data_IF_906167483042
#
_entry.id   IF_906167483042
#
_cell.length_a   1.000
_cell.length_b   1.000
_cell.length_c   1.000
_cell.angle_alpha   90.00
_cell.angle_beta   90.00
_cell.angle_gamma   90.00
#
_symmetry.space_group_name_H-M   'P 1'
#
loop_
_entity.id
_entity.type
_entity.pdbx_description
1 polymer ?
#
# COMPACT_ATOMS: atom_id res chain seq x y z
N UNK A 1 -7.27 -20.33 26.74
CA UNK A 1 -8.30 -19.45 26.26
C UNK A 1 -8.67 -18.44 27.54
N UNK A 2 -8.40 -18.75 28.93
CA UNK A 2 -8.67 -17.97 30.01
C UNK A 2 -7.79 -16.71 29.90
N UNK A 3 -6.38 -16.71 29.78
CA UNK A 3 -5.75 -15.75 29.89
C UNK A 3 -5.61 -14.52 28.94
N UNK A 4 -6.15 -14.51 27.59
CA UNK A 4 -6.94 -13.48 27.34
C UNK A 4 -8.22 -12.64 27.71
N UNK A 5 -8.83 -13.06 28.70
CA UNK A 5 -10.27 -13.11 28.95
C UNK A 5 -9.94 -11.95 30.27
N UNK A 6 -8.43 -12.74 31.35
CA UNK A 6 -8.55 -11.90 32.24
C UNK A 6 -7.25 -10.75 32.04
N UNK A 7 -6.43 -10.81 31.29
CA UNK A 7 -5.86 -9.51 30.64
C UNK A 7 -6.87 -8.37 30.16
N UNK A 8 -7.86 -9.01 29.64
CA UNK A 8 -8.64 -7.72 29.37
C UNK A 8 -9.45 -7.08 30.78
N UNK A 9 -9.92 -7.66 31.50
CA UNK A 9 -10.19 -7.25 33.07
C UNK A 9 -8.85 -6.82 34.00
N UNK A 10 -7.98 -7.30 33.86
CA UNK A 10 -6.47 -7.09 34.59
C UNK A 10 -5.01 -6.89 33.53
N UNK A 11 -5.30 -6.08 32.93
CA UNK A 11 -4.26 -5.00 31.96
C UNK A 11 -2.37 -5.24 32.65
N UNK A 12 -2.44 -4.85 33.67
CA UNK A 12 -1.10 -5.32 34.87
C UNK A 12 -0.15 -6.46 35.00
N UNK A 13 -1.17 -8.00 34.89
CA UNK A 13 -0.54 -8.76 34.00
C UNK A 13 0.13 -9.67 32.93
N UNK A 14 0.19 -7.94 31.79
CA UNK A 14 0.68 -8.37 31.04
C UNK A 14 2.06 -8.53 31.27
N UNK A 15 3.19 -8.00 31.87
CA UNK A 15 4.42 -8.29 32.33
C UNK A 15 4.72 -9.68 32.80
N UNK A 16 4.09 -10.36 33.27
CA UNK A 16 4.32 -11.50 33.92
C UNK A 16 4.05 -12.85 32.74
N UNK A 17 3.52 -12.36 31.85
CA UNK A 17 3.18 -13.59 30.86
C UNK A 17 4.05 -14.38 29.86
N UNK A 18 4.93 -13.94 30.73
CA UNK A 18 6.51 -14.80 30.22
C UNK A 18 6.65 -16.15 31.10
N UNK A 19 6.12 -15.81 32.80
CA UNK A 19 6.14 -16.73 33.86
C UNK A 19 4.66 -17.15 33.78
N UNK A 20 4.06 -17.34 33.01
CA UNK A 20 2.34 -17.89 33.06
C UNK A 20 2.23 -18.44 31.79
N UNK A 21 2.82 -18.10 30.83
CA UNK A 21 3.07 -19.47 29.26
C UNK A 21 3.95 -19.10 28.32
N UNK A 22 4.55 -20.19 27.95
CA UNK A 22 5.57 -20.58 26.66
C UNK A 22 5.17 -20.71 26.03
N UNK A 23 3.61 -20.72 25.40
CA UNK A 23 2.75 -21.13 24.17
C UNK A 23 2.82 -20.04 23.58
N UNK A 24 3.60 -19.97 21.85
CA UNK A 24 3.53 -19.12 21.11
C UNK A 24 2.29 -18.25 21.30
N UNK A 25 1.04 -19.31 20.72
CA UNK A 25 -0.22 -18.85 20.40
C UNK A 25 -0.83 -17.99 21.30
N UNK A 26 -0.32 -18.35 22.78
CA UNK A 26 -1.15 -17.70 23.42
C UNK A 26 -0.41 -16.49 24.40
N UNK A 27 0.66 -16.38 23.70
CA UNK A 27 1.83 -15.07 23.85
C UNK A 27 0.93 -13.94 22.80
N UNK A 28 0.83 -14.19 21.81
CA UNK A 28 0.51 -13.40 20.42
C UNK A 28 -0.60 -12.97 20.60
N UNK A 29 -1.70 -13.59 21.29
CA UNK A 29 -3.12 -13.32 21.47
C UNK A 29 -3.15 -12.09 22.44
N UNK A 30 -2.31 -12.15 23.72
CA UNK A 30 -2.28 -11.57 24.99
C UNK A 30 -1.65 -10.16 24.67
N UNK A 31 -0.51 -10.55 23.69
CA UNK A 31 -0.10 -9.34 23.15
C UNK A 31 -0.97 -8.69 22.53
N UNK A 32 -1.67 -9.23 21.86
CA UNK A 32 -2.72 -8.33 20.81
C UNK A 32 -3.66 -7.28 21.84
N UNK A 33 -4.18 -7.85 23.13
CA UNK A 33 -4.88 -7.45 23.70
C UNK A 33 -4.32 -6.26 24.38
N UNK A 34 -2.99 -6.35 24.89
CA UNK A 34 -1.67 -5.70 25.47
C UNK A 34 -1.97 -4.04 24.45
N UNK A 35 -1.38 -4.37 23.60
CA UNK A 35 -1.97 -3.61 21.91
C UNK A 35 -2.73 -2.44 21.99
N UNK A 36 -3.97 -3.37 21.40
CA UNK A 36 -5.42 -2.77 21.76
C UNK A 36 -5.57 -2.23 23.05
N UNK A 37 -4.82 -2.42 23.87
CA UNK A 37 -5.30 -1.49 25.43
C UNK A 37 -3.84 -0.51 25.52
N UNK A 38 -3.02 -0.17 24.73
CA UNK A 38 -2.35 0.96 24.06
C UNK A 38 -0.97 0.73 25.38
N UNK A 39 -1.06 -0.79 26.29
CA UNK A 39 0.23 -1.18 27.13
C UNK A 39 1.34 -1.56 26.83
N UNK A 40 1.53 -1.72 25.27
CA UNK A 40 2.69 -2.38 24.37
C UNK A 40 3.07 -1.03 23.78
N UNK A 41 2.88 0.38 23.74
CA UNK A 41 3.47 1.47 22.75
C UNK A 41 4.88 1.06 22.79
N UNK A 42 5.72 1.40 21.51
CA UNK A 42 6.66 0.37 21.27
C UNK A 42 6.89 -0.61 21.79
N UNK A 43 6.92 -1.67 20.79
CA UNK A 43 6.58 -2.84 20.69
C UNK A 43 7.65 -3.73 21.88
N UNK A 44 8.93 -3.77 21.17
CA UNK A 44 10.07 -3.78 21.82
C UNK A 44 10.55 -3.65 23.17
N UNK A 45 10.44 -1.97 23.14
CA UNK A 45 10.75 -1.66 24.89
C UNK A 45 9.85 -1.75 25.79
N UNK A 46 8.57 -1.50 25.30
CA UNK A 46 7.61 -2.13 26.33
C UNK A 46 6.99 -3.25 26.74
N UNK A 47 7.46 -4.07 25.55
CA UNK A 47 6.72 -5.61 25.78
C UNK A 47 8.02 -6.21 25.87
N UNK A 48 8.92 -7.10 26.77
CA UNK A 48 10.10 -7.55 26.55
C UNK A 48 9.70 -9.00 26.75
N UNK A 49 8.39 -9.85 26.74
CA UNK A 49 8.67 -10.74 26.40
C UNK A 49 8.23 -10.58 25.25
N UNK A 50 8.12 -10.17 23.84
CA UNK A 50 8.13 -10.03 22.76
C UNK A 50 9.17 -10.12 21.82
N UNK A 51 10.02 -11.16 21.67
CA UNK A 51 11.23 -11.53 20.84
C UNK A 51 10.55 -11.46 19.59
N UNK A 52 12.23 -11.00 18.66
CA UNK A 52 12.04 -10.67 17.21
C UNK A 52 11.93 -12.12 16.85
N UNK A 53 12.35 -13.06 17.37
CA UNK A 53 12.43 -14.28 16.95
C UNK A 53 11.33 -15.23 17.44
N UNK A 54 10.19 -14.82 17.65
CA UNK A 54 8.92 -15.41 18.30
C UNK A 54 7.94 -14.85 17.25
N UNK A 55 7.92 -13.58 16.61
CA UNK A 55 7.05 -12.72 15.88
C UNK A 55 7.76 -13.56 14.62
N UNK A 56 9.50 -13.76 14.24
CA UNK A 56 9.14 -14.25 13.07
C UNK A 56 8.99 -15.39 12.89
N UNK A 57 8.81 -16.30 13.91
CA UNK A 57 8.56 -17.61 13.79
C UNK A 57 6.78 -17.79 13.37
N UNK A 58 6.68 -17.17 14.09
CA UNK A 58 4.62 -16.98 13.75
C UNK A 58 4.34 -16.11 12.27
N UNK A 59 5.24 -15.90 11.71
CA UNK A 59 4.68 -15.20 10.64
C UNK A 59 5.23 -16.08 9.55
N UNK A 60 5.83 -17.33 9.85
CA UNK A 60 6.25 -18.56 8.89
C UNK A 60 5.13 -19.77 9.16
N UNK A 61 4.08 -19.58 10.12
CA UNK A 61 3.22 -20.61 10.96
C UNK A 61 2.49 -20.82 9.76
N UNK A 62 1.69 -22.42 9.40
CA UNK A 62 0.92 -22.97 8.35
C UNK A 62 -0.25 -22.67 8.76
N UNK A 63 -0.52 -22.21 10.08
CA UNK A 63 -1.39 -21.63 10.89
C UNK A 63 -2.02 -20.23 10.31
N UNK A 64 -2.69 -19.70 9.48
CA UNK A 64 -3.10 -18.50 9.14
C UNK A 64 -3.65 -17.35 10.05
N UNK A 65 -4.44 -18.22 10.96
CA UNK A 65 -4.73 -16.95 12.18
C UNK A 65 -3.29 -17.14 13.02
N UNK A 66 -2.15 -17.23 13.17
CA UNK A 66 -0.87 -16.82 13.86
C UNK A 66 -0.69 -16.05 13.18
N UNK A 67 -0.49 -16.45 11.68
CA UNK A 67 0.47 -15.40 10.50
C UNK A 67 -0.41 -13.99 11.09
N UNK A 68 -1.50 -14.13 11.05
CA UNK A 68 -2.39 -12.91 10.81
C UNK A 68 -2.39 -12.20 12.62
N UNK A 69 -2.04 -12.79 13.70
CA UNK A 69 -2.29 -12.38 14.82
C UNK A 69 -0.67 -11.59 14.72
N UNK A 70 0.17 -12.38 14.53
CA UNK A 70 1.95 -11.38 14.65
C UNK A 70 1.55 -10.36 13.55
N UNK A 71 1.35 -10.57 12.41
CA UNK A 71 1.10 -9.38 11.80
C UNK A 71 0.12 -8.03 12.12
N UNK A 72 -1.01 -8.72 13.34
CA UNK A 72 -1.82 -7.53 13.53
C UNK A 72 -0.58 -6.79 14.39
N UNK A 73 0.15 -7.78 15.54
CA UNK A 73 1.12 -7.01 16.32
C UNK A 73 1.70 -5.97 15.78
N UNK A 74 1.72 -5.97 14.80
CA UNK A 74 3.14 -5.27 14.40
C UNK A 74 1.92 -4.02 13.30
N UNK A 75 0.96 -3.97 13.15
CA UNK A 75 0.29 -2.97 13.03
C UNK A 75 -0.61 -2.18 13.46
N UNK A 76 -1.21 -2.49 14.90
CA UNK A 76 -2.04 -1.74 15.27
C UNK A 76 -1.44 -1.04 16.38
N UNK A 77 -1.88 0.27 16.60
CA UNK A 77 -0.89 1.31 17.33
C UNK A 77 -1.77 2.17 17.42
N UNK A 78 -2.41 2.31 19.09
CA UNK A 78 -3.18 3.33 19.59
C UNK A 78 -3.00 4.99 18.95
N UNK A 79 -1.13 5.40 18.87
CA UNK A 79 -1.03 6.88 18.42
C UNK A 79 -0.15 6.29 17.27
N UNK A 80 -0.93 7.32 15.96
CA UNK A 80 -0.61 6.90 14.66
C UNK A 80 1.02 7.48 14.61
N UNK A 81 1.18 8.47 15.65
CA UNK A 81 2.39 9.63 15.22
C UNK A 81 3.48 8.96 15.95
N UNK A 82 3.41 7.74 16.64
CA UNK A 82 4.61 7.06 17.30
C UNK A 82 5.08 6.20 16.37
N UNK A 83 6.77 6.51 16.62
CA UNK A 83 7.77 6.16 15.34
C UNK A 83 7.55 4.61 14.97
N UNK A 84 8.27 4.11 14.15
CA UNK A 84 8.54 2.92 14.19
C UNK A 84 9.87 2.31 14.00
N UNK A 85 10.41 1.45 14.74
CA UNK A 85 11.67 0.64 15.29
C UNK A 85 12.07 0.37 13.70
N UNK A 86 13.56 -0.03 13.27
CA UNK A 86 13.92 -0.67 11.96
C UNK A 86 13.55 -2.17 12.37
N UNK A 87 13.40 -3.02 13.71
CA UNK A 87 12.56 -4.37 13.69
C UNK A 87 11.63 -3.85 13.25
N UNK A 88 10.53 -3.46 13.45
CA UNK A 88 9.24 -3.43 12.83
C UNK A 88 8.87 -3.17 11.24
N UNK A 89 9.70 -2.50 10.32
CA UNK A 89 10.07 -2.51 9.19
C UNK A 89 10.52 -3.78 8.94
N UNK A 90 11.61 -4.49 9.68
CA UNK A 90 11.94 -5.17 8.63
C UNK A 90 11.34 -6.80 9.21
N UNK A 91 10.46 -6.86 10.21
CA UNK A 91 9.54 -7.97 10.14
C UNK A 91 8.12 -7.71 9.23
N UNK A 92 7.86 -6.51 8.71
CA UNK A 92 6.60 -6.14 7.80
C UNK A 92 7.14 -6.95 6.32
N UNK A 93 8.78 -6.18 5.84
CA UNK A 93 9.29 -6.95 4.98
C UNK A 93 9.06 -8.34 4.80
N UNK A 94 9.49 -8.94 6.08
CA UNK A 94 9.36 -10.47 6.19
C UNK A 94 8.21 -11.11 5.91
N UNK A 95 7.45 -10.30 6.53
CA UNK A 95 5.70 -11.00 6.35
C UNK A 95 5.19 -10.71 5.01
N UNK A 96 5.86 -10.11 4.29
CA UNK A 96 5.20 -10.13 3.03
C UNK A 96 5.98 -10.91 2.54
N UNK A 97 7.51 -10.60 1.92
CA UNK A 97 8.24 -12.31 1.77
C UNK A 97 7.38 -13.71 1.47
N UNK A 98 7.24 -13.37 3.17
CA UNK A 98 7.06 -15.64 3.36
C UNK A 98 5.20 -15.48 2.94
N UNK A 99 4.42 -14.51 2.75
CA UNK A 99 3.04 -14.33 2.99
C UNK A 99 2.73 -13.76 1.83
N UNK A 100 2.80 -13.59 0.48
CA UNK A 100 2.45 -12.99 -0.92
C UNK A 100 1.91 -13.52 -1.37
N UNK A 101 1.85 -14.89 -1.65
CA UNK A 101 1.69 -16.20 -2.77
C UNK A 101 0.50 -17.08 -1.58
N UNK A 102 -0.05 -16.68 -0.72
CA UNK A 102 -0.87 -17.24 -0.23
C UNK A 102 -2.48 -17.20 -0.74
N UNK A 103 -2.36 -18.37 -0.98
CA UNK A 103 -4.11 -18.24 -1.74
C UNK A 103 -5.56 -17.87 -1.00
N UNK A 104 -5.54 -18.12 -0.32
CA UNK A 104 -6.94 -17.68 0.76
C UNK A 104 -7.26 -16.13 0.65
N UNK A 105 -8.51 -15.92 0.00
CA UNK A 105 -9.04 -14.78 -0.29
C UNK A 105 -9.00 -14.30 1.22
N UNK A 106 -9.99 -14.87 1.96
CA UNK A 106 -10.11 -14.44 3.38
C UNK A 106 -8.71 -14.06 4.30
N UNK A 107 -7.82 -14.60 4.07
CA UNK A 107 -6.57 -14.26 4.25
C UNK A 107 -5.75 -12.68 4.02
N UNK A 108 -6.09 -12.93 2.63
CA UNK A 108 -5.17 -11.50 1.65
C UNK A 108 -5.87 -10.16 2.58
N UNK A 109 -7.32 -10.28 2.24
CA UNK A 109 -8.47 -9.35 2.68
C UNK A 109 -7.76 -8.81 4.45
N UNK A 110 -7.54 -9.83 5.23
CA UNK A 110 -7.47 -9.34 6.40
C UNK A 110 -6.02 -9.14 6.71
N UNK A 111 -5.00 -9.09 6.00
CA UNK A 111 -3.46 -8.52 5.67
C UNK A 111 -3.86 -7.32 5.14
N UNK A 112 -4.33 -7.00 4.37
CA UNK A 112 -4.18 -5.88 3.39
C UNK A 112 -5.09 -4.79 4.83
N UNK A 113 -6.22 -5.38 5.33
CA UNK A 113 -6.67 -4.61 5.84
C UNK A 113 -5.51 -4.25 7.23
N UNK A 114 -5.08 -5.16 7.67
CA UNK A 114 -4.16 -4.55 8.63
C UNK A 114 -2.76 -3.54 8.19
N UNK A 115 -2.37 -3.81 6.95
CA UNK A 115 -1.53 -3.30 5.90
C UNK A 115 -1.84 -1.37 5.98
N UNK A 116 -3.45 -1.06 5.93
CA UNK A 116 -3.65 0.10 5.85
C UNK A 116 -3.94 0.84 6.98
N UNK A 117 -3.55 0.33 8.34
CA UNK A 117 -3.39 0.85 9.66
C UNK A 117 -1.91 0.91 9.79
N UNK A 118 -0.84 0.18 9.02
CA UNK A 118 0.43 0.25 8.73
C UNK A 118 0.45 1.73 8.47
N UNK A 119 0.18 1.55 6.95
CA UNK A 119 0.37 2.69 5.85
C UNK A 119 -0.14 4.18 6.56
N UNK A 120 -0.95 4.00 7.73
CA UNK A 120 -1.50 5.42 7.91
C UNK A 120 -0.62 5.92 8.82
N UNK A 121 -0.21 4.47 9.77
CA UNK A 121 0.69 5.10 10.94
C UNK A 121 2.28 5.73 10.42
N UNK A 122 2.59 4.65 9.45
CA UNK A 122 3.88 4.76 8.86
C UNK A 122 3.76 6.80 7.89
N UNK A 123 2.70 7.23 7.44
CA UNK A 123 2.42 8.59 6.91
C UNK A 123 2.62 9.71 8.18
N UNK A 124 1.65 9.31 9.11
CA UNK A 124 1.65 10.11 10.07
C UNK A 124 3.00 10.38 10.68
N UNK A 125 3.59 9.01 11.55
CA UNK A 125 4.69 9.14 12.16
C UNK A 125 5.78 10.10 10.94
N UNK A 126 6.13 9.52 9.94
CA UNK A 126 6.98 10.28 9.02
C UNK A 126 6.89 11.88 9.37
N UNK A 127 5.24 12.03 8.70
CA UNK A 127 5.34 13.33 8.64
C UNK A 127 5.19 14.40 9.88
N UNK A 128 5.29 13.48 11.04
CA UNK A 128 5.33 14.25 12.23
C UNK A 128 7.21 13.89 12.44
N UNK A 129 8.04 13.53 12.23
CA UNK A 129 9.65 13.33 11.91
C UNK A 129 9.58 14.51 11.31
N UNK A 130 9.27 15.02 9.95
CA UNK A 130 9.67 15.94 9.29
C UNK A 130 9.30 16.99 9.69
N UNK A 131 8.17 17.41 10.43
CA UNK A 131 7.86 18.62 11.35
C UNK A 131 8.59 18.87 12.84
N UNK A 132 9.30 17.93 13.16
CA UNK A 132 10.34 18.15 14.41
C UNK A 132 11.69 18.30 13.69
N UNK A 133 12.24 17.51 12.84
CA UNK A 133 13.52 17.68 11.96
C UNK A 133 13.35 19.83 12.12
N UNK A 134 11.88 20.06 11.34
CA UNK A 134 12.40 21.77 10.83
C UNK A 134 12.56 22.73 12.28
N UNK A 135 11.69 21.93 13.14
CA UNK A 135 11.50 22.77 15.08
C UNK A 135 13.06 22.80 15.56
N UNK A 136 13.71 22.13 15.79
CA UNK A 136 14.57 21.29 16.62
C UNK A 136 16.04 20.71 15.75
N UNK A 137 16.01 21.16 14.19
CA UNK A 137 17.56 21.40 13.70
C UNK A 137 18.04 20.03 14.27
N UNK A 138 17.24 18.63 14.40
CA UNK A 138 17.77 17.64 15.51
C UNK A 138 18.53 16.88 14.32
N UNK A 139 19.66 15.77 14.55
CA UNK A 139 20.01 15.38 13.52
C UNK A 139 19.72 13.34 13.80
N UNK A 140 19.19 13.12 14.74
CA UNK A 140 18.60 12.16 15.02
C UNK A 140 17.10 12.06 13.91
N UNK A 141 16.25 13.29 14.13
CA UNK A 141 15.29 13.17 12.88
C UNK A 141 15.89 13.08 11.52
N UNK A 142 16.97 13.23 10.93
CA UNK A 142 17.01 13.33 9.99
C UNK A 142 17.34 11.55 9.32
N UNK A 143 17.90 10.70 10.87
CA UNK A 143 18.24 9.25 10.37
C UNK A 143 16.49 8.83 10.51
N UNK A 144 15.90 9.24 11.22
CA UNK A 144 14.21 8.64 11.68
C UNK A 144 13.46 9.05 10.42
N UNK A 145 13.77 10.25 9.44
CA UNK A 145 13.09 10.46 7.90
C UNK A 145 13.92 9.81 7.06
N UNK A 146 15.41 9.36 7.00
CA UNK A 146 15.58 8.41 5.77
C UNK A 146 15.20 7.07 5.97
N UNK A 147 14.69 6.52 7.37
CA UNK A 147 14.49 5.09 7.45
C UNK A 147 13.40 5.00 6.78
N UNK A 148 12.32 5.92 7.24
CA UNK A 148 11.26 5.60 6.37
C UNK A 148 10.73 5.71 4.76
N UNK A 149 12.09 6.71 4.28
CA UNK A 149 12.09 7.07 3.16
C UNK A 149 12.37 5.41 2.30
N UNK A 150 13.93 4.80 2.88
CA UNK A 150 14.42 3.43 2.50
C UNK A 150 13.27 2.64 2.73
N UNK A 151 12.17 2.33 3.71
CA UNK A 151 11.41 1.58 3.69
C UNK A 151 10.04 1.39 2.75
N UNK A 152 10.16 2.96 2.52
CA UNK A 152 8.53 3.29 1.29
C UNK A 152 9.25 3.05 -0.06
N UNK A 153 10.55 2.88 -0.08
CA UNK A 153 11.14 2.85 -1.68
C UNK A 153 11.25 1.25 -1.62
N UNK A 154 11.63 0.79 -0.79
CA UNK A 154 11.74 -0.63 -0.59
C UNK A 154 9.95 -1.66 -1.11
N UNK A 155 9.28 -0.84 -0.53
CA UNK A 155 7.94 -1.49 -0.23
C UNK A 155 7.26 -1.28 -2.00
N UNK A 156 7.28 0.45 -2.19
CA UNK A 156 7.25 0.30 -3.89
C UNK A 156 8.09 -0.85 -4.42
N UNK A 157 9.23 -0.78 -4.87
CA UNK A 157 10.05 -1.50 -5.79
C UNK A 157 9.78 -3.19 -5.71
N UNK A 158 9.76 -3.32 -4.17
CA UNK A 158 9.14 -5.20 -3.99
C UNK A 158 7.79 -5.24 -4.67
N UNK A 159 6.87 -4.27 -3.90
CA UNK A 159 5.44 -4.25 -4.97
C UNK A 159 5.48 -4.49 -6.12
N UNK A 160 5.83 -3.51 -6.86
CA UNK A 160 6.35 -3.48 -8.58
C UNK A 160 7.04 -4.77 -9.14
N UNK A 161 7.81 -5.50 -8.37
CA UNK A 161 8.79 -6.56 -8.68
C UNK A 161 7.55 -7.85 -8.49
N UNK A 162 6.51 -7.70 -8.23
CA UNK A 162 5.66 -9.17 -8.08
C UNK A 162 4.34 -8.61 -8.96
N UNK A 163 4.60 -7.56 -9.94
CA UNK A 163 3.60 -7.72 -10.95
C UNK A 163 3.55 -8.17 -12.16
N UNK A 164 4.86 -9.24 -12.28
CA UNK A 164 5.26 -9.92 -13.38
C UNK A 164 4.01 -10.38 -13.83
N UNK A 165 3.44 -11.00 -15.49
CA UNK A 165 2.55 -11.39 -15.37
C UNK A 165 2.62 -12.71 -15.32
N UNK A 166 3.70 -13.73 -15.29
CA UNK A 166 4.22 -15.58 -14.67
C UNK A 166 3.20 -15.43 -13.35
N UNK A 167 3.34 -14.47 -12.33
CA UNK A 167 3.06 -14.07 -10.97
C UNK A 167 1.97 -15.11 -10.50
N UNK A 168 1.76 -15.62 -9.34
CA UNK A 168 0.15 -15.83 -9.30
C UNK A 168 -0.59 -14.70 -8.78
N UNK A 169 -2.33 -14.83 -9.48
CA UNK A 169 -3.02 -14.09 -8.74
C UNK A 169 -2.89 -13.72 -7.35
N UNK A 170 -2.40 -14.00 -6.72
CA UNK A 170 -2.87 -13.75 -4.75
C UNK A 170 -1.60 -12.76 -4.81
N UNK A 171 0.02 -12.99 -5.46
CA UNK A 171 0.80 -12.20 -5.34
C UNK A 171 0.82 -11.43 -6.01
N UNK A 172 0.13 -10.56 -7.37
CA UNK A 172 -0.53 -9.52 -8.34
C UNK A 172 -0.81 -9.07 -7.68
N UNK A 173 -2.15 -9.36 -7.26
CA UNK A 173 -3.75 -8.86 -6.08
C UNK A 173 -2.71 -8.22 -4.72
N UNK A 174 -2.42 -8.80 -4.22
CA UNK A 174 -1.95 -8.51 -2.80
C UNK A 174 -0.85 -7.04 -3.26
N UNK A 175 0.20 -7.13 -4.22
CA UNK A 175 1.09 -6.15 -4.79
C UNK A 175 0.64 -4.76 -5.25
N UNK A 176 -0.20 -5.01 -6.30
CA UNK A 176 -1.49 -3.94 -6.79
C UNK A 176 -2.19 -2.94 -5.66
N UNK A 177 -2.59 -3.89 -4.75
CA UNK A 177 -3.58 -2.83 -3.68
C UNK A 177 -2.59 -2.56 -3.09
N UNK A 178 -1.46 -2.94 -2.39
CA UNK A 178 0.02 -2.26 -1.28
C UNK A 178 0.04 -1.23 -2.27
N UNK A 179 0.42 -1.23 -3.38
CA UNK A 179 0.76 0.03 -4.34
C UNK A 179 -0.16 1.22 -4.48
N UNK A 180 -1.46 0.68 -4.48
CA UNK A 180 -3.16 1.50 -5.13
C UNK A 180 -3.18 2.11 -3.49
N UNK A 181 -2.96 1.84 -2.19
CA UNK A 181 -3.08 2.77 -1.43
C UNK A 181 -2.15 3.30 -0.45
N UNK A 182 -1.19 3.00 -0.80
CA UNK A 182 0.01 3.48 -0.41
C UNK A 182 0.20 4.92 -1.42
N UNK A 183 -0.08 5.02 -2.76
CA UNK A 183 -0.74 6.09 -3.59
C UNK A 183 -1.73 6.84 -3.57
N UNK A 184 -2.66 6.26 -3.16
CA UNK A 184 -3.75 7.62 -2.69
C UNK A 184 -3.79 7.79 -1.63
N UNK A 185 -2.74 7.21 -0.40
CA UNK A 185 -2.76 7.77 0.81
C UNK A 185 -1.66 9.06 0.98
N UNK A 186 -0.30 8.87 0.11
CA UNK A 186 0.88 10.02 0.12
C UNK A 186 0.26 10.57 -0.98
N UNK A 187 -0.54 10.13 -2.21
CA UNK A 187 -0.40 11.26 -3.50
C UNK A 187 -1.47 12.08 -3.79
N UNK A 188 -2.10 12.13 -2.48
CA UNK A 188 -3.09 13.10 -2.83
C UNK A 188 -2.29 14.89 -1.92
N UNK A 189 -2.64 15.56 -2.71
CA UNK A 189 -2.43 17.38 -3.33
C UNK A 189 -1.97 17.48 -1.92
N UNK A 190 -3.27 17.78 -0.97
CA UNK A 190 -2.43 18.05 0.57
C UNK A 190 -0.99 17.71 1.15
N UNK A 191 -1.01 16.29 1.03
CA UNK A 191 -0.25 15.57 1.57
C UNK A 191 1.00 15.89 0.67
N UNK A 192 1.62 15.89 -0.70
CA UNK A 192 2.33 16.31 -1.48
C UNK A 192 2.56 17.60 -1.46
N UNK A 193 2.09 18.53 -1.42
CA UNK A 193 1.81 20.22 -0.80
C UNK A 193 2.66 19.90 0.67
N UNK A 194 2.30 19.28 1.45
CA UNK A 194 3.04 19.33 2.72
C UNK A 194 4.43 18.63 2.37
N UNK A 195 4.88 17.41 1.94
CA UNK A 195 6.06 16.52 1.66
C UNK A 195 6.95 17.76 0.85
N UNK A 196 6.36 18.35 0.07
CA UNK A 196 7.08 19.49 -1.15
C UNK A 196 7.56 20.88 0.07
N UNK A 197 6.80 21.29 1.21
CA UNK A 197 7.18 22.12 2.20
C UNK A 197 8.34 21.62 2.99
N UNK A 198 8.26 20.20 3.39
CA UNK A 198 8.98 20.03 4.31
C UNK A 198 10.16 19.13 3.73
N UNK A 199 10.30 19.46 2.45
CA UNK A 199 11.65 19.02 1.43
C UNK A 199 11.59 17.03 1.91
N UNK A 200 10.88 16.97 1.67
CA UNK A 200 10.27 15.59 1.62
C UNK A 200 10.16 15.22 0.25
N UNK A 201 10.27 13.48 0.39
CA UNK A 201 10.42 13.10 -1.10
C UNK A 201 8.53 12.99 -1.28
N UNK A 202 8.40 12.64 -2.95
CA UNK A 202 6.97 12.00 -3.09
C UNK A 202 6.81 11.27 -3.64
N UNK A 203 6.14 9.99 -2.72
CA UNK A 203 5.82 9.05 -3.43
C UNK A 203 5.78 8.04 -4.59
N UNK A 204 5.64 9.56 -5.41
CA UNK A 204 5.25 9.26 -7.19
C UNK A 204 6.70 9.51 -7.51
N UNK A 205 7.88 9.74 -7.29
CA UNK A 205 9.15 10.23 -7.52
C UNK A 205 10.27 8.32 -6.95
N UNK A 206 9.82 7.95 -6.33
CA UNK A 206 10.11 6.68 -5.94
C UNK A 206 9.92 5.69 -7.09
N UNK A 207 9.11 5.55 -7.59
CA UNK A 207 8.62 4.99 -8.58
C UNK A 207 9.68 4.92 -9.76
N UNK A 208 10.73 3.54 -9.86
CA UNK A 208 11.59 3.70 -11.14
C UNK A 208 10.97 3.64 -12.50
N UNK A 209 11.48 3.67 -13.80
CA UNK A 209 10.84 3.48 -14.66
C UNK A 209 10.52 1.78 -15.08
N UNK A 210 11.57 1.08 -14.82
CA UNK A 210 10.64 -0.31 -14.78
C UNK A 210 9.79 -0.78 -13.64
N UNK A 211 9.47 -0.32 -12.93
CA UNK A 211 8.61 -0.39 -11.74
C UNK A 211 7.38 -0.31 -13.01
N UNK A 212 7.54 1.44 -13.57
CA UNK A 212 6.19 1.73 -14.74
C UNK A 212 5.82 0.55 -15.14
N UNK A 213 6.89 0.26 -16.21
CA UNK A 213 6.52 -0.70 -17.08
C UNK A 213 5.88 -2.28 -16.73
N UNK A 214 6.06 -2.46 -15.39
CA UNK A 214 5.33 -3.20 -15.00
C UNK A 214 3.64 -3.48 -14.60
N UNK A 215 3.61 -1.62 -13.88
CA UNK A 215 2.30 -1.03 -14.43
C UNK A 215 1.49 -1.10 -15.57
N UNK A 216 2.24 -0.70 -16.33
CA UNK A 216 1.49 -0.13 -17.46
C UNK A 216 1.09 -1.84 -17.75
N UNK A 217 1.91 -2.66 -18.03
CA UNK A 217 1.67 -4.28 -18.14
C UNK A 217 0.15 -4.48 -17.40
N UNK A 218 0.09 -4.74 -16.24
CA UNK A 218 -1.25 -4.59 -15.52
C UNK A 218 -2.35 -4.34 -16.56
N UNK A 219 -2.28 -3.47 -17.28
CA UNK A 219 -3.31 -2.64 -17.60
C UNK A 219 -3.69 -4.21 -19.08
N UNK A 220 -3.18 -4.81 -19.17
CA UNK A 220 -3.15 -6.58 -20.09
C UNK A 220 -3.55 -7.32 -18.87
N UNK A 221 -3.80 -7.29 -17.80
CA UNK A 221 -3.53 -8.41 -17.13
C UNK A 221 -5.45 -9.06 -17.17
N UNK A 222 -5.21 -10.46 -16.68
CA UNK A 222 -6.33 -11.16 -17.57
C UNK A 222 -7.68 -10.77 -16.13
N UNK A 223 -7.26 -10.54 -14.82
CA UNK A 223 -8.08 -10.05 -13.94
C UNK A 223 -8.45 -8.32 -13.87
N UNK A 224 -9.42 -8.35 -13.70
CA UNK A 224 -10.30 -6.95 -13.89
C UNK A 224 -9.57 -6.29 -12.74
N UNK A 225 -9.98 -6.70 -11.74
CA UNK A 225 -9.71 -6.28 -10.04
C UNK A 225 -8.05 -5.67 -10.06
N UNK A 226 -7.23 -6.19 -11.33
CA UNK A 226 -5.42 -5.70 -11.18
C UNK A 226 -5.92 -4.65 -12.30
N UNK A 227 -6.26 -4.54 -13.37
CA UNK A 227 -6.73 -3.38 -14.65
C UNK A 227 -6.94 -2.65 -13.68
N UNK A 228 -8.27 -2.43 -12.88
CA UNK A 228 -8.32 -1.18 -12.48
C UNK A 228 -7.66 -0.28 -11.34
N UNK A 229 -7.38 -1.17 -10.57
CA UNK A 229 -6.31 -0.55 -9.75
C UNK A 229 -5.01 -0.26 -10.00
N UNK A 230 -4.20 -0.55 -11.49
CA UNK A 230 -3.05 -0.32 -12.18
C UNK A 230 -3.45 0.84 -12.66
N UNK A 231 -4.58 0.87 -13.44
CA UNK A 231 -4.96 2.48 -13.75
C UNK A 231 -4.69 3.23 -13.11
N UNK A 232 -6.01 2.70 -12.35
CA UNK A 232 -5.91 4.42 -11.21
C UNK A 232 -5.01 4.70 -10.64
N UNK A 233 -3.62 3.91 -10.54
CA UNK A 233 -2.71 3.93 -9.73
C UNK A 233 -1.72 4.75 -11.06
N UNK A 234 -1.48 4.34 -12.18
CA UNK A 234 -0.81 5.21 -13.18
C UNK A 234 -1.27 6.78 -13.20
N UNK A 235 -2.83 6.64 -13.39
CA UNK A 235 -3.92 8.06 -13.50
C UNK A 235 -3.06 9.00 -12.55
N UNK A 236 -3.43 8.19 -11.10
CA UNK A 236 -3.27 9.53 -9.83
C UNK A 236 -1.77 9.57 -9.78
N UNK A 237 -0.47 9.09 -10.15
CA UNK A 237 0.81 9.08 -10.18
C UNK A 237 1.33 10.51 -11.46
N UNK A 238 -0.05 10.65 -12.32
CA UNK A 238 0.50 10.95 -13.71
C UNK A 238 -0.51 12.14 -14.02
N UNK A 239 -1.26 12.72 -13.59
CA UNK A 239 -2.04 14.16 -13.22
C UNK A 239 -1.42 15.14 -13.44
N UNK A 240 0.50 14.94 -13.27
CA UNK A 240 1.48 16.23 -13.36
C UNK A 240 2.40 15.97 -14.56
N UNK A 241 2.06 14.80 -15.20
CA UNK A 241 3.11 13.90 -15.94
C UNK A 241 2.81 13.27 -17.60
N UNK A 242 1.63 12.69 -17.58
CA UNK A 242 1.07 12.49 -18.60
C UNK A 242 1.19 13.45 -20.54
N UNK A 243 2.05 13.62 -19.99
CA UNK A 243 2.66 14.19 -21.26
C UNK A 243 3.50 13.74 -22.39
N UNK A 244 3.90 12.15 -21.87
CA UNK A 244 4.84 11.17 -23.36
C UNK A 244 3.53 10.94 -24.13
N UNK A 245 3.60 11.35 -25.47
CA UNK A 245 2.43 10.88 -25.96
C UNK A 245 2.54 9.51 -26.34
N UNK A 246 3.61 8.90 -26.64
CA UNK A 246 3.39 6.74 -26.16
C UNK A 246 2.04 6.50 -25.59
N UNK A 247 2.54 7.14 -24.29
CA UNK A 247 1.94 6.39 -23.28
C UNK A 247 0.49 6.93 -23.08
N UNK A 248 -0.07 7.78 -23.59
CA UNK A 248 -1.56 8.01 -24.03
C UNK A 248 -2.16 7.28 -25.20
N UNK A 249 -1.12 7.42 -25.65
CA UNK A 249 -1.20 6.38 -27.19
C UNK A 249 -1.95 4.96 -26.83
N UNK A 250 -1.06 4.37 -25.82
CA UNK A 250 -1.07 3.22 -24.89
C UNK A 250 -2.23 2.52 -24.07
N UNK A 251 -2.77 3.97 -23.44
CA UNK A 251 -3.61 3.90 -23.12
C UNK A 251 -5.19 3.99 -23.69
N UNK A 252 -4.86 4.94 -25.18
CA UNK A 252 -5.71 5.05 -25.83
C UNK A 252 -6.39 3.94 -26.48
N UNK A 253 -5.45 3.01 -27.13
CA UNK A 253 -5.49 1.90 -27.64
C UNK A 253 -6.16 0.98 -26.88
N UNK A 254 -5.67 0.90 -25.56
CA UNK A 254 -6.20 -0.45 -24.77
C UNK A 254 -7.50 -0.06 -24.52
N UNK A 255 -7.81 1.33 -23.71
CA UNK A 255 -9.63 1.54 -23.67
C UNK A 255 -10.67 1.16 -24.75
N UNK A 256 -10.05 1.19 -26.62
CA UNK A 256 -10.97 1.12 -27.54
C UNK A 256 -10.87 -0.29 -27.77
N UNK A 257 -9.66 -0.99 -27.46
CA UNK A 257 -9.93 -2.83 -26.94
C UNK A 257 -10.33 -3.35 -26.46
N UNK A 258 -10.84 -2.74 -24.86
CA UNK A 258 -11.55 -2.78 -24.27
C UNK A 258 -13.22 -2.84 -24.40
N UNK A 259 -13.43 -1.70 -24.69
CA UNK A 259 -14.72 -0.80 -25.25
C UNK A 259 -14.91 -1.78 -26.72
N UNK A 260 -13.94 -2.55 -27.46
CA UNK A 260 -14.73 -2.76 -28.31
C UNK A 260 -14.53 -4.47 -28.18
N UNK A 261 -14.31 -4.80 -27.11
CA UNK A 261 -14.99 -6.22 -26.80
C UNK A 261 -16.24 -7.01 -26.57
N UNK A 262 -16.13 -7.86 -27.53
CA UNK A 262 -17.49 -8.76 -26.98
C UNK A 262 -18.00 -9.12 -25.83
N UNK A 263 -16.99 -9.09 -25.13
CA UNK A 263 -16.62 -10.18 -23.65
C UNK A 263 -17.68 -8.42 -22.39
N UNK A 264 -18.70 -9.15 -22.28
CA UNK A 264 -18.87 -7.88 -21.23
C UNK A 264 -18.30 -7.51 -19.97
N UNK A 265 -17.26 -8.13 -18.99
CA UNK A 265 -16.35 -7.82 -18.66
C UNK A 265 -15.16 -6.92 -18.74
N UNK A 266 -14.66 -7.19 -20.20
CA UNK A 266 -13.69 -6.03 -20.98
C UNK A 266 -14.29 -5.06 -21.07
N UNK A 267 -16.00 -4.44 -21.63
CA UNK A 267 -16.17 -3.80 -22.01
C UNK A 267 -16.13 -2.82 -20.59
N UNK A 268 -16.91 -3.56 -19.23
CA UNK A 268 -16.87 -2.92 -18.11
C UNK A 268 -15.46 -2.17 -17.71
N UNK A 269 -14.68 -2.99 -17.76
CA UNK A 269 -13.28 -2.48 -17.69
C UNK A 269 -12.76 -1.22 -18.62
N UNK A 270 -13.50 -1.15 -19.56
CA UNK A 270 -12.92 0.00 -20.47
C UNK A 270 -13.39 0.86 -20.25
N UNK A 271 -15.15 0.80 -20.02
CA UNK A 271 -15.59 1.91 -19.23
C UNK A 271 -15.36 2.74 -18.24
N UNK A 272 -14.84 1.94 -17.26
CA UNK A 272 -14.47 2.33 -15.84
C UNK A 272 -13.02 3.33 -16.47
N UNK A 273 -12.00 2.70 -17.24
CA UNK A 273 -10.93 2.98 -17.91
C UNK A 273 -11.44 4.58 -18.27
N UNK A 274 -12.07 4.66 -19.06
CA UNK A 274 -12.83 5.90 -19.28
C UNK A 274 -13.28 7.06 -18.33
N UNK A 275 -13.80 6.56 -17.82
CA UNK A 275 -14.56 7.48 -16.58
C UNK A 275 -12.88 7.77 -15.43
N UNK A 276 -12.52 7.29 -15.22
CA UNK A 276 -10.71 7.25 -14.11
C UNK A 276 -9.94 8.66 -15.46
N UNK A 277 -10.05 7.96 -16.67
CA UNK A 277 -9.41 9.38 -17.29
C UNK A 277 -10.53 10.71 -17.34
N UNK A 278 -11.46 10.48 -17.14
CA UNK A 278 -12.52 11.93 -17.27
C UNK A 278 -11.84 12.50 -15.99
N UNK A 279 -11.53 11.93 -14.43
CA UNK A 279 -11.51 12.60 -14.03
C UNK A 279 -10.43 13.43 -13.94
N UNK A 280 -9.26 13.08 -14.81
CA UNK A 280 -8.18 13.32 -14.61
C UNK A 280 -7.90 15.10 -16.10
N UNK A 281 -7.74 15.95 -15.63
CA UNK A 281 -7.42 17.35 -16.46
C UNK A 281 -6.31 17.32 -17.70
N UNK A 282 -6.61 16.18 -18.37
CA UNK A 282 -5.55 16.33 -19.26
C UNK A 282 -5.79 17.50 -20.33
N UNK A 283 -5.08 19.02 -20.22
CA UNK A 283 -4.84 19.96 -20.69
C UNK A 283 -4.46 19.93 -22.10
N UNK A 284 -3.53 18.84 -22.85
CA UNK A 284 -3.51 19.20 -23.67
C UNK A 284 -3.79 17.57 -24.63
N UNK A 285 -4.92 17.19 -24.14
CA UNK A 285 -5.87 16.31 -24.81
C UNK A 285 -6.38 16.89 -26.45
N UNK A 286 -6.27 18.10 -26.76
CA UNK A 286 -6.96 18.32 -27.83
C UNK A 286 -5.61 18.54 -28.69
N UNK A 287 -4.31 18.44 -28.38
CA UNK A 287 -3.10 18.81 -29.47
C UNK A 287 -2.46 17.59 -29.46
N UNK A 288 -3.05 16.20 -28.58
CA UNK A 288 -2.32 14.89 -29.37
C UNK A 288 -3.49 14.29 -29.57
N UNK A 289 -4.57 14.20 -29.82
CA UNK A 289 -5.25 13.62 -31.02
C UNK A 289 -5.36 14.73 -32.50
N UNK A 290 -4.51 15.75 -32.54
CA UNK A 290 -4.58 16.20 -34.03
C UNK A 290 -3.46 15.82 -34.39
N UNK A 291 -2.21 15.05 -34.00
CA UNK A 291 -1.10 14.13 -34.15
C UNK A 291 -1.50 13.20 -34.92
N UNK A 292 -2.16 12.58 -35.81
CA UNK A 292 -2.02 11.60 -36.42
C UNK A 292 -3.07 10.47 -35.74
N UNK A 293 -4.17 10.43 -35.58
CA UNK A 293 -4.79 9.11 -34.82
C UNK A 293 -5.94 8.93 -35.46
N UNK A 294 -6.24 7.37 -35.13
CA UNK A 294 -7.75 6.54 -35.80
C UNK A 294 -9.06 7.55 -34.71
N UNK A 295 -9.83 8.11 -35.92
CA UNK A 295 -11.34 8.69 -35.84
C UNK A 295 -11.88 7.72 -34.93
N UNK A 296 -10.91 6.75 -33.94
CA UNK A 296 -12.15 6.45 -32.71
C UNK A 296 -11.50 6.65 -31.38
N UNK A 297 -10.43 7.68 -31.47
CA UNK A 297 -9.95 8.43 -30.33
C UNK A 297 -10.58 9.12 -29.79
N UNK A 298 -11.39 9.94 -30.71
CA UNK A 298 -12.54 11.40 -31.16
C UNK A 298 -13.55 10.66 -30.56
N UNK A 299 -14.40 9.29 -30.23
CA UNK A 299 -15.46 8.66 -29.60
C UNK A 299 -14.92 8.88 -28.51
N UNK A 300 -13.69 8.56 -27.91
CA UNK A 300 -13.09 8.34 -26.48
C UNK A 300 -13.08 9.57 -26.32
N UNK A 301 -12.82 10.31 -26.87
CA UNK A 301 -12.70 11.67 -26.34
C UNK A 301 -13.78 12.59 -26.29
N UNK A 302 -15.21 12.30 -27.02
CA UNK A 302 -16.41 13.08 -26.66
C UNK A 302 -17.23 12.30 -25.98
N UNK A 303 -16.82 11.26 -25.51
CA UNK A 303 -17.20 10.19 -24.32
C UNK A 303 -17.05 10.90 -22.66
N UNK A 304 -15.56 11.17 -22.64
CA UNK A 304 -14.98 11.77 -21.74
C UNK A 304 -15.69 13.08 -21.89
N UNK A 305 -15.51 14.04 -22.31
CA UNK A 305 -15.97 15.36 -22.73
C UNK A 305 -17.69 15.18 -22.07
N UNK A 306 -18.18 14.79 -22.29
CA UNK A 306 -20.09 13.77 -21.66
C UNK A 306 -19.82 13.78 -20.36
N UNK A 307 -18.82 13.14 -20.00
CA UNK A 307 -18.93 12.45 -18.62
C UNK A 307 -18.00 13.97 -18.07
N UNK A 308 -17.35 14.48 -18.04
CA UNK A 308 -16.46 15.51 -17.55
C UNK A 308 -17.51 16.90 -17.59
N UNK A 309 -18.57 17.41 -18.35
CA UNK A 309 -19.76 18.42 -18.48
C UNK A 309 -20.86 18.21 -17.69
N UNK A 310 -20.92 16.95 -16.48
CA UNK A 310 -21.64 17.01 -15.31
C UNK A 310 -21.37 17.21 -14.25
#
# INVERSE_FOLDING_TARGET
>A
YILPKILKGHPEYLQDLKEITINPRTLTVCTRIGRTLGLCSNLFSSCPFIEHDLIRQGITSDDEQICLDCLFILCENPKTTEYLSQIEFDLIKYFLQMNVDNGSTSFRNQVLSLLKKHFIRVKDSWLFCARQKLKKNDQDFDDLTERYRNYLNWLINWSCSNLYLEGSYSQRHLSILILHWLIHLHGNQGVETICHKLNLYVLTELIEKKSMENLFNCLWDTYEDIRECSLEIIIKMNVTNINDDLRIRTLFDRILQLLSSTQPPETASGATLVQCIAQINITNLPELINCDIKQEYDQIYLLINHITKR
#
